data_IF_096582165647
#
_entry.id   IF_096582165647
#
_cell.length_a   1.000
_cell.length_b   1.000
_cell.length_c   1.000
_cell.angle_alpha   90.00
_cell.angle_beta   90.00
_cell.angle_gamma   90.00
#
_symmetry.space_group_name_H-M   'P 1'
#
loop_
_entity.id
_entity.type
_entity.pdbx_description
1 polymer ?
#
# COMPACT_ATOMS: atom_id res chain seq x y z
N UNK A 1 13.93 -5.78 -19.44
CA UNK A 1 14.35 -5.64 -18.23
C UNK A 1 12.85 -5.94 -17.73
N UNK A 2 12.66 -7.04 -16.65
CA UNK A 2 11.89 -7.67 -16.23
C UNK A 2 11.14 -6.04 -15.29
N UNK A 3 10.01 -6.00 -14.96
CA UNK A 3 9.60 -5.28 -13.66
C UNK A 3 9.65 -5.85 -11.81
N UNK A 4 10.30 -4.93 -11.55
CA UNK A 4 10.68 -6.38 -10.32
C UNK A 4 8.77 -6.18 -9.31
N UNK A 5 8.80 -7.39 -8.51
CA UNK A 5 7.04 -7.33 -7.97
C UNK A 5 6.41 -6.29 -7.57
N UNK A 6 7.34 -5.44 -6.69
CA UNK A 6 6.79 -4.80 -5.69
C UNK A 6 6.40 -3.50 -6.75
N UNK A 7 7.62 -3.20 -7.38
CA UNK A 7 6.93 -1.71 -8.38
C UNK A 7 5.67 -2.55 -9.44
N UNK A 8 5.44 -3.61 -9.89
CA UNK A 8 4.54 -4.07 -10.87
C UNK A 8 3.01 -4.23 -9.50
N UNK A 9 3.29 -3.92 -8.61
CA UNK A 9 2.18 -3.92 -7.56
C UNK A 9 1.41 -2.80 -7.28
N UNK A 10 2.54 -1.79 -7.36
CA UNK A 10 2.05 -0.18 -7.16
C UNK A 10 1.53 0.31 -8.43
N UNK A 11 2.76 -0.46 -9.72
CA UNK A 11 1.83 0.18 -11.36
C UNK A 11 0.28 -0.39 -11.05
N UNK A 12 0.19 -1.69 -10.72
CA UNK A 12 -1.42 -2.21 -10.71
C UNK A 12 -2.35 -1.72 -10.14
N UNK A 13 -1.91 -1.34 -8.97
CA UNK A 13 -2.74 -0.03 -7.41
C UNK A 13 -3.12 1.47 -8.05
N UNK A 14 -2.26 1.69 -9.10
CA UNK A 14 -1.89 3.12 -9.40
C UNK A 14 -2.15 2.89 -10.87
N UNK A 15 -3.13 2.67 -11.86
CA UNK A 15 -3.14 2.78 -13.30
C UNK A 15 -3.16 3.73 -14.19
N UNK A 16 -4.10 5.29 -12.85
CA UNK A 16 -4.76 6.19 -13.56
C UNK A 16 -3.29 6.91 -13.49
N UNK A 17 -2.61 7.99 -14.51
CA UNK A 17 -1.31 8.90 -14.32
C UNK A 17 -1.67 9.77 -13.25
N UNK A 18 -2.91 10.01 -12.87
CA UNK A 18 -2.79 11.61 -11.86
C UNK A 18 -2.95 11.15 -10.47
N UNK A 19 -3.14 9.71 -10.48
CA UNK A 19 -3.29 8.93 -9.26
C UNK A 19 -1.67 8.67 -8.85
N UNK A 20 -0.95 8.15 -9.77
CA UNK A 20 0.17 7.39 -9.92
C UNK A 20 1.38 9.18 -9.67
N UNK A 21 1.20 10.03 -10.60
CA UNK A 21 1.84 11.07 -10.35
C UNK A 21 1.55 11.75 -8.97
N UNK A 22 0.70 11.74 -8.19
CA UNK A 22 0.52 12.27 -7.04
C UNK A 22 1.08 11.43 -5.88
N UNK A 23 0.36 9.91 -5.67
CA UNK A 23 1.46 9.13 -4.94
C UNK A 23 2.74 8.23 -4.82
N UNK A 24 2.86 8.05 -6.52
CA UNK A 24 4.41 7.23 -6.55
C UNK A 24 5.43 8.10 -6.89
N UNK A 25 6.50 8.61 -6.04
CA UNK A 25 7.50 9.62 -5.97
C UNK A 25 8.44 8.36 -6.58
N UNK A 26 9.66 8.44 -7.32
CA UNK A 26 10.74 8.16 -7.81
C UNK A 26 11.46 7.53 -6.55
N UNK A 27 11.12 7.66 -5.31
CA UNK A 27 11.63 7.24 -4.39
C UNK A 27 10.94 6.03 -3.36
N UNK A 28 9.66 6.21 -3.61
CA UNK A 28 8.82 5.31 -3.91
C UNK A 28 8.71 4.07 -4.60
N UNK A 29 8.61 4.26 -5.57
CA UNK A 29 9.46 2.82 -6.77
C UNK A 29 10.39 2.48 -6.53
N UNK A 30 11.58 2.89 -6.26
CA UNK A 30 12.62 2.51 -6.13
C UNK A 30 12.62 1.94 -4.77
N UNK A 31 12.20 1.70 -3.79
CA UNK A 31 11.81 1.75 -2.87
C UNK A 31 12.76 0.04 -2.12
N UNK A 32 12.12 -0.93 -2.93
CA UNK A 32 12.71 -2.41 -2.73
C UNK A 32 14.07 -2.67 -3.07
N UNK A 33 14.27 -1.97 -4.04
CA UNK A 33 15.67 -2.05 -5.04
C UNK A 33 16.70 -1.04 -3.47
N UNK A 34 16.25 -0.17 -3.07
CA UNK A 34 16.66 1.04 -1.94
C UNK A 34 17.19 0.09 -0.45
N UNK A 35 16.04 -0.86 -0.21
CA UNK A 35 15.86 -1.70 0.25
C UNK A 35 17.13 -3.05 0.43
N UNK A 36 17.27 -3.63 -0.85
CA UNK A 36 17.94 -4.82 -1.05
C UNK A 36 19.43 -4.28 -1.08
N UNK A 37 19.77 -2.81 -1.35
CA UNK A 37 21.07 -1.97 -1.24
C UNK A 37 21.40 -1.34 0.20
N UNK A 38 20.64 -1.66 0.89
CA UNK A 38 20.78 -1.03 2.14
C UNK A 38 22.40 -1.14 3.21
N UNK A 39 22.74 0.11 3.56
CA UNK A 39 23.46 -0.42 4.61
C UNK A 39 22.74 -1.34 6.21
N UNK A 40 23.69 -2.02 6.84
CA UNK A 40 22.31 -2.25 7.83
C UNK A 40 22.11 -1.39 8.82
N UNK A 41 22.91 -0.12 9.21
CA UNK A 41 22.60 1.12 9.84
C UNK A 41 20.86 1.85 9.51
N UNK A 42 20.70 1.73 7.87
CA UNK A 42 19.62 2.12 7.18
C UNK A 42 18.59 0.74 7.05
N UNK A 43 18.63 -0.06 7.27
CA UNK A 43 18.00 -1.66 6.54
C UNK A 43 16.89 -1.23 7.45
N UNK A 44 16.18 -0.97 8.67
CA UNK A 44 15.20 -0.65 9.43
C UNK A 44 14.12 -0.04 8.79
N UNK A 45 15.20 1.37 8.72
CA UNK A 45 14.16 2.71 7.69
C UNK A 45 13.49 2.27 6.08
N UNK A 46 14.65 1.30 5.60
CA UNK A 46 14.12 1.09 4.03
C UNK A 46 13.63 0.10 3.96
N UNK A 47 13.16 -0.85 4.99
CA UNK A 47 12.42 -2.17 4.90
C UNK A 47 11.32 -1.32 5.18
N UNK A 48 11.27 -0.55 6.51
CA UNK A 48 9.68 0.09 6.74
C UNK A 48 8.80 1.02 5.42
N UNK A 49 9.45 1.47 4.72
CA UNK A 49 9.26 2.52 3.11
C UNK A 49 8.75 1.48 2.50
N UNK A 50 9.38 -0.03 2.08
CA UNK A 50 9.02 -1.02 1.45
C UNK A 50 7.65 -1.27 2.29
N UNK A 51 7.10 -1.31 3.21
CA UNK A 51 5.92 -2.19 3.93
C UNK A 51 4.89 -1.13 3.57
N UNK A 52 5.29 0.37 3.88
CA UNK A 52 4.10 1.56 3.54
C UNK A 52 4.19 1.32 2.13
N UNK A 53 5.07 1.53 1.08
CA UNK A 53 4.67 0.86 -0.36
C UNK A 53 3.99 -0.13 -0.58
N UNK A 54 3.77 -0.94 0.21
CA UNK A 54 2.80 -2.03 -0.27
C UNK A 54 1.28 -1.98 0.43
N UNK A 55 1.24 -1.40 1.70
CA UNK A 55 0.14 -0.85 2.18
C UNK A 55 -0.56 0.15 1.89
N UNK A 56 0.33 0.87 0.76
CA UNK A 56 -0.28 1.78 0.73
C UNK A 56 -1.04 1.72 -1.00
N UNK A 57 -0.26 0.45 -1.42
CA UNK A 57 -0.82 0.11 -2.79
C UNK A 57 -2.11 -0.57 -2.72
N UNK A 58 -2.49 -1.15 -1.41
CA UNK A 58 -3.68 -2.24 -0.97
C UNK A 58 -4.92 -1.18 -0.44
N UNK A 59 -4.46 -0.23 0.11
CA UNK A 59 -5.30 0.71 0.68
C UNK A 59 -6.15 1.39 -0.75
N UNK A 60 -4.94 1.43 -1.68
CA UNK A 60 -5.88 2.06 -3.06
C UNK A 60 -6.95 1.44 -3.89
N UNK A 61 -6.17 -0.39 -3.76
CA UNK A 61 -7.24 -1.17 -4.57
C UNK A 61 -7.97 -0.97 -3.67
N UNK A 62 -8.24 -1.36 -1.83
CA UNK A 62 -9.35 -1.16 -1.46
C UNK A 62 -10.44 -0.20 -1.67
N UNK A 63 -9.93 1.02 -1.83
CA UNK A 63 -10.65 2.40 -2.19
C UNK A 63 -10.86 2.13 -3.21
N UNK A 64 -10.78 1.60 -4.39
CA UNK A 64 -10.73 1.36 -5.66
C UNK A 64 -12.03 0.62 -6.09
N UNK A 65 -12.31 -0.34 -5.29
CA UNK A 65 -13.12 -1.71 -5.04
C UNK A 65 -14.92 -0.99 -4.58
N UNK A 66 -14.47 0.24 -3.46
CA UNK A 66 -16.04 -0.01 -2.69
C UNK A 66 -16.63 1.34 -2.52
N UNK A 67 -15.41 2.51 -3.01
CA UNK A 67 -14.96 3.83 -2.76
C UNK A 67 -15.49 3.77 -1.25
N UNK A 68 -14.81 3.53 -0.27
CA UNK A 68 -14.75 3.44 0.65
C UNK A 68 -13.83 4.58 1.08
N UNK A 69 -14.13 5.77 2.23
CA UNK A 69 -13.73 7.34 2.46
C UNK A 69 -12.69 6.72 3.16
N UNK A 70 -12.58 5.89 3.86
CA UNK A 70 -11.60 5.67 5.53
C UNK A 70 -10.57 4.81 4.82
N UNK A 71 -10.60 3.56 3.58
CA UNK A 71 -9.49 3.53 2.87
C UNK A 71 -8.74 4.55 2.17
N UNK A 72 -9.39 5.65 1.77
CA UNK A 72 -8.77 6.99 0.99
C UNK A 72 -8.23 7.88 2.17
N UNK A 73 -9.09 7.60 3.48
CA UNK A 73 -8.56 8.59 4.34
C UNK A 73 -7.22 7.92 4.57
N UNK A 74 -7.06 6.60 5.15
CA UNK A 74 -5.95 5.66 5.56
C UNK A 74 -4.75 6.03 4.35
N UNK A 75 -5.11 5.85 3.02
CA UNK A 75 -4.03 6.15 2.17
C UNK A 75 -3.32 7.10 1.90
N UNK A 76 -4.03 8.54 2.53
CA UNK A 76 -3.44 9.58 2.57
C UNK A 76 -2.72 9.86 3.39
N UNK A 77 -2.43 8.86 4.70
CA UNK A 77 -2.24 8.91 5.97
C UNK A 77 -0.61 8.30 5.39
N UNK A 78 -0.74 6.91 4.92
CA UNK A 78 0.49 6.35 4.42
C UNK A 78 1.37 6.74 3.79
N UNK A 79 0.51 8.09 2.43
CA UNK A 79 1.21 8.94 1.42
C UNK A 79 1.71 9.72 2.17
N UNK A 80 2.01 10.48 3.52
CA UNK A 80 2.20 11.31 4.45
C UNK A 80 3.54 10.55 4.79
N UNK A 81 3.42 9.31 5.92
CA UNK A 81 4.37 8.07 6.21
C UNK A 81 5.33 7.98 5.34
N UNK A 82 5.35 8.23 4.06
CA UNK A 82 6.57 8.30 3.18
C UNK A 82 7.89 9.36 2.71
N UNK A 83 7.07 10.11 3.12
CA UNK A 83 7.57 11.50 3.61
C UNK A 83 8.55 11.92 4.61
N UNK A 84 8.54 11.08 5.84
CA UNK A 84 9.12 11.15 6.75
C UNK A 84 10.13 10.47 6.91
N UNK A 85 11.74 10.91 7.39
CA UNK A 85 12.87 11.19 7.04
C UNK A 85 13.44 10.41 7.90
N UNK A 86 12.83 9.39 8.87
CA UNK A 86 13.14 8.40 9.91
C UNK A 86 11.99 7.35 10.51
N UNK A 87 12.27 6.07 10.47
CA UNK A 87 10.92 5.03 11.35
C UNK A 87 10.20 6.01 12.25
N UNK A 88 10.97 6.59 13.41
CA UNK A 88 10.03 7.30 14.76
C UNK A 88 9.06 8.34 13.92
N UNK A 89 9.30 8.93 12.84
CA UNK A 89 8.63 10.05 12.00
C UNK A 89 7.53 9.45 11.44
N UNK A 90 7.74 8.12 10.66
CA UNK A 90 6.85 7.53 10.44
C UNK A 90 5.82 6.88 11.71
N UNK A 91 6.15 6.28 12.60
CA UNK A 91 5.55 5.99 13.74
C UNK A 91 4.40 7.27 14.05
N UNK A 92 4.95 8.47 14.11
CA UNK A 92 4.40 9.68 14.88
C UNK A 92 3.34 10.12 13.96
N UNK A 93 3.68 9.48 12.70
CA UNK A 93 2.68 9.70 11.57
C UNK A 93 1.35 9.19 11.31
N UNK A 94 1.66 8.16 11.61
CA UNK A 94 0.66 7.03 11.64
C UNK A 94 -0.18 7.07 13.05
N UNK A 95 0.54 7.20 14.41
CA UNK A 95 0.15 7.35 15.43
C UNK A 95 -0.93 8.30 15.58
N UNK A 96 -0.74 9.49 14.84
CA UNK A 96 -1.54 10.75 14.86
C UNK A 96 -3.09 10.26 14.60
N UNK A 97 -3.37 9.72 13.30
CA UNK A 97 -3.84 9.43 12.56
C UNK A 97 -5.14 7.52 12.66
N UNK A 98 -4.33 7.06 14.09
CA UNK A 98 -4.67 6.03 14.58
C UNK A 98 -5.73 5.37 14.61
N UNK A 99 -6.94 6.54 14.72
CA UNK A 99 -8.59 6.40 14.97
C UNK A 99 -9.07 6.23 13.47
N UNK A 100 -8.47 6.49 12.56
CA UNK A 100 -8.89 6.13 10.87
C UNK A 100 -8.47 4.71 10.67
N UNK A 101 -7.34 4.19 11.01
CA UNK A 101 -7.34 2.80 10.87
C UNK A 101 -8.21 1.92 11.96
N UNK A 102 -9.20 2.38 13.11
CA UNK A 102 -9.78 1.59 13.60
C UNK A 102 -11.03 1.58 12.85
N UNK A 103 -11.40 2.62 12.13
CA UNK A 103 -12.57 2.70 11.36
C UNK A 103 -12.90 1.89 9.99
N UNK A 104 -11.65 2.23 9.54
CA UNK A 104 -11.02 1.27 8.81
C UNK A 104 -11.48 -0.02 9.09
N UNK A 105 -11.79 -0.61 9.76
CA UNK A 105 -11.81 -1.97 10.54
C UNK A 105 -13.56 -2.56 10.49
N UNK A 106 -14.07 -1.20 10.99
CA UNK A 106 -15.71 -1.38 11.73
C UNK A 106 -16.51 -1.38 10.03
N UNK A 107 -16.38 -0.82 9.19
CA UNK A 107 -17.60 -0.66 8.10
C UNK A 107 -17.61 -1.69 7.16
N UNK A 108 -16.80 -2.88 7.65
CA UNK A 108 -16.67 -4.25 6.80
C UNK A 108 -17.22 -5.46 6.97
N UNK A 109 -18.48 -5.36 6.42
CA UNK A 109 -19.48 -6.48 6.37
C UNK A 109 -20.08 -6.79 5.21
N UNK A 110 -19.46 -7.04 4.06
CA UNK A 110 -20.20 -7.20 2.33
C UNK A 110 -19.65 -7.63 1.75
N UNK A 111 -18.43 -7.27 1.42
CA UNK A 111 -17.42 -7.72 0.48
C UNK A 111 -16.01 -8.92 0.94
N UNK A 112 -16.11 -9.51 0.29
CA UNK A 112 -14.78 -10.88 0.57
C UNK A 112 -13.62 -10.61 -0.01
N UNK A 113 -13.71 -9.73 -1.53
CA UNK A 113 -12.49 -9.38 -2.42
C UNK A 113 -11.61 -7.81 -0.94
N UNK A 114 -12.34 -7.25 -0.77
CA UNK A 114 -12.13 -5.95 0.72
C UNK A 114 -11.45 -6.68 1.78
N UNK A 115 -12.20 -7.64 2.50
CA UNK A 115 -11.36 -8.90 3.30
C UNK A 115 -10.64 -9.17 3.01
N UNK A 116 -10.06 -9.84 1.93
CA UNK A 116 -8.78 -10.54 1.65
C UNK A 116 -8.06 -9.19 0.87
N UNK A 117 -8.15 -8.15 0.67
CA UNK A 117 -7.18 -6.93 0.83
C UNK A 117 -6.86 -6.44 2.09
N UNK A 118 -7.76 -6.53 2.92
CA UNK A 118 -7.23 -5.62 4.52
C UNK A 118 -6.36 -6.72 5.04
N UNK A 119 -7.10 -8.41 5.36
CA UNK A 119 -6.21 -9.55 5.27
C UNK A 119 -4.46 -9.34 4.96
N UNK A 120 -4.02 -8.59 3.41
CA UNK A 120 -2.93 -8.12 3.10
C UNK A 120 -2.04 -7.06 3.39
N UNK A 121 -3.24 -6.24 4.27
CA UNK A 121 -2.63 -4.83 4.88
C UNK A 121 -2.31 -5.64 6.47
N UNK A 122 -3.18 -6.10 6.97
CA UNK A 122 -2.89 -6.29 8.27
C UNK A 122 -1.02 -7.53 7.67
N UNK A 123 -1.34 -7.86 7.27
CA UNK A 123 0.01 -8.67 7.12
C UNK A 123 1.10 -7.88 6.99
N UNK A 124 0.75 -7.03 6.23
CA UNK A 124 1.90 -5.70 5.90
C UNK A 124 2.00 -5.48 7.17
N UNK A 125 1.10 -4.54 7.88
CA UNK A 125 1.68 -4.17 9.96
C UNK A 125 2.22 -5.22 10.17
N UNK A 126 2.44 -6.44 10.09
CA UNK A 126 3.08 -7.47 10.66
C UNK A 126 3.77 -8.70 9.88
N UNK A 127 4.45 -7.68 8.81
CA UNK A 127 6.01 -8.30 8.25
C UNK A 127 6.77 -7.73 9.07
N UNK A 128 8.03 -8.02 9.02
CA UNK A 128 9.20 -8.15 10.39
C UNK A 128 9.83 -8.30 9.10
N UNK A 129 10.03 -9.08 8.57
CA UNK A 129 11.34 -9.36 7.41
C UNK A 129 10.99 -10.00 6.40
N UNK A 130 12.07 -9.66 4.89
CA UNK A 130 11.78 -9.55 3.62
C UNK A 130 10.97 -10.78 3.46
N UNK A 131 11.11 -11.75 3.49
CA UNK A 131 10.48 -13.29 2.87
C UNK A 131 9.13 -12.98 3.13
N UNK A 132 8.43 -12.49 4.50
CA UNK A 132 7.05 -12.61 5.11
C UNK A 132 6.22 -11.46 3.90
N UNK A 133 7.32 -10.29 3.76
CA UNK A 133 7.11 -9.26 2.87
C UNK A 133 6.57 -9.44 1.32
N UNK A 134 7.84 -10.00 0.95
CA UNK A 134 7.72 -10.90 -0.82
C UNK A 134 6.33 -11.80 -0.52
N UNK A 135 6.12 -12.51 0.73
CA UNK A 135 4.75 -13.08 0.18
C UNK A 135 3.59 -12.25 0.42
N UNK A 136 3.54 -11.38 0.88
CA UNK A 136 2.46 -10.30 0.90
C UNK A 136 2.15 -9.73 -0.46
N UNK A 137 3.63 -9.19 -1.52
CA UNK A 137 3.55 -8.79 -2.37
C UNK A 137 3.26 -10.18 -3.64
N UNK A 138 3.50 -11.42 -3.41
CA UNK A 138 3.04 -11.98 -4.50
C UNK A 138 1.73 -12.67 -4.70
N UNK A 139 0.75 -12.51 -3.19
CA UNK A 139 -0.29 -12.43 -2.83
C UNK A 139 -1.16 -11.53 -3.37
N UNK A 140 -0.73 -10.33 -3.06
CA UNK A 140 -1.50 -9.13 -3.73
C UNK A 140 -1.35 -8.68 -5.15
N UNK A 141 -0.21 -9.31 -5.86
CA UNK A 141 -0.12 -9.35 -7.24
C UNK A 141 -0.98 -10.54 -8.07
N UNK A 142 -1.25 -11.49 -6.77
CA UNK A 142 -2.41 -12.61 -7.89
C UNK A 142 -3.55 -12.34 -7.32
N UNK A 143 -4.36 -11.38 -6.41
CA UNK A 143 -5.25 -10.91 -6.25
C UNK A 143 -5.70 -9.58 -6.82
N UNK A 144 -4.78 -8.41 -7.06
CA UNK A 144 -4.99 -7.73 -7.75
C UNK A 144 -6.08 -7.84 -9.15
N UNK A 145 -5.76 -8.74 -10.06
CA UNK A 145 -6.10 -8.91 -11.15
C UNK A 145 -7.65 -9.27 -11.19
N UNK A 146 -8.11 -9.69 -10.04
CA UNK A 146 -9.05 -10.61 -10.22
C UNK A 146 -10.37 -9.85 -9.54
N UNK A 147 -9.51 -8.55 -8.44
CA UNK A 147 -10.37 -7.63 -7.96
C UNK A 147 -11.63 -6.85 -9.28
N UNK A 148 -13.15 -6.40 -8.94
CA UNK A 148 -13.98 -5.99 -10.28
C UNK A 148 -13.86 -4.36 -10.08
N UNK A 149 -13.16 -3.97 -10.67
CA UNK A 149 -13.44 -2.23 -11.26
C UNK A 149 -14.59 -1.87 -12.18
N UNK A 150 -14.97 -2.65 -12.86
CA UNK A 150 -16.06 -2.25 -13.93
C UNK A 150 -16.39 -0.69 -13.33
N UNK A 151 -16.74 -0.65 -12.30
CA UNK A 151 -18.02 0.57 -11.75
C UNK A 151 -16.79 1.83 -12.29
N UNK A 152 -15.61 2.07 -12.15
CA UNK A 152 -14.59 3.06 -12.39
C UNK A 152 -14.54 3.22 -13.91
N UNK A 153 -14.91 2.34 -14.80
CA UNK A 153 -15.07 2.56 -16.58
C UNK A 153 -16.43 2.77 -17.43
N UNK A 154 -17.22 2.91 -16.02
CA UNK A 154 -18.90 3.39 -16.57
C UNK A 154 -19.01 4.99 -16.75
N UNK A 155 -18.85 5.81 -15.71
CA UNK A 155 -18.49 7.36 -15.84
C UNK A 155 -18.19 7.74 -16.56
N UNK A 156 -17.43 7.33 -18.01
CA UNK A 156 -16.75 8.11 -19.38
C UNK A 156 -17.75 7.81 -20.67
N UNK A 157 -19.27 7.30 -20.38
CA UNK A 157 -19.79 7.28 -21.43
C UNK A 157 -21.02 8.59 -21.71
#
# INVERSE_FOLDING_TARGET
>A
MLVPPYQRLLQLAFPQPADATRYLSATTLAAYRAFEQADPADIAFRFERVRLGVALALMKLLSDLGDLEEARTVLDVLHRALKAPSVSAIDSTIQKDAATFERLYADLYVNEEGEQLLHLFERTLDADSQPLMDDVIREALRLAPTLDFSHLTEEDE
#
